data_IF_558349361098
#
_entry.id   IF_558349361098
#
_cell.length_a   1.000
_cell.length_b   1.000
_cell.length_c   1.000
_cell.angle_alpha   90.00
_cell.angle_beta   90.00
_cell.angle_gamma   90.00
#
_symmetry.space_group_name_H-M   'P 1'
#
loop_
_entity.id
_entity.type
_entity.pdbx_description
1 polymer ?
2 water ?
#
# COMPACT_ATOMS: atom_id res chain seq x y z
N UNK A 17 1.94 -7.12 -11.54
CA UNK A 17 2.84 -6.02 -11.20
C UNK A 17 2.13 -4.69 -11.46
N UNK A 18 2.02 -3.84 -10.44
CA UNK A 18 1.24 -2.62 -10.62
C UNK A 18 2.04 -1.64 -11.47
N UNK A 19 1.46 -1.05 -12.51
CA UNK A 19 2.16 0.00 -13.24
C UNK A 19 2.49 1.18 -12.34
N UNK A 20 3.59 1.85 -12.71
CA UNK A 20 3.93 3.12 -12.06
C UNK A 20 4.72 3.98 -13.05
N UNK A 21 4.73 5.28 -12.82
CA UNK A 21 5.41 6.21 -13.74
C UNK A 21 6.92 6.11 -13.60
N UNK A 22 7.57 5.51 -14.63
CA UNK A 22 9.02 5.37 -14.58
C UNK A 22 9.71 6.72 -14.43
N UNK A 23 9.20 7.75 -15.12
CA UNK A 23 9.83 9.08 -15.09
C UNK A 23 9.89 9.65 -13.68
N UNK A 24 8.94 9.29 -12.84
CA UNK A 24 8.91 9.87 -11.51
C UNK A 24 9.97 9.25 -10.63
N UNK A 25 10.34 8.02 -10.89
CA UNK A 25 11.21 7.31 -10.00
C UNK A 25 10.44 6.50 -8.98
N UNK A 26 11.14 5.57 -8.37
CA UNK A 26 10.60 4.66 -7.38
C UNK A 26 11.66 4.50 -6.31
N UNK A 27 11.26 4.55 -5.03
CA UNK A 27 12.12 4.13 -3.95
C UNK A 27 11.37 3.09 -3.14
N UNK A 28 12.00 1.93 -2.95
CA UNK A 28 11.37 0.80 -2.27
C UNK A 28 12.38 0.14 -1.35
N UNK A 29 11.86 -0.47 -0.30
CA UNK A 29 12.62 -1.24 0.69
C UNK A 29 11.82 -2.46 1.15
N UNK A 30 12.51 -3.54 1.48
CA UNK A 30 11.81 -4.69 2.08
C UNK A 30 11.50 -4.44 3.54
N UNK A 31 10.36 -4.98 3.97
CA UNK A 31 9.93 -4.90 5.35
C UNK A 31 9.42 -6.27 5.76
N UNK A 32 9.61 -6.67 7.01
CA UNK A 32 8.95 -7.89 7.51
C UNK A 32 7.45 -7.72 7.54
N UNK A 33 6.73 -8.77 7.11
CA UNK A 33 5.28 -8.75 7.11
C UNK A 33 4.74 -9.13 8.47
N UNK A 34 3.66 -8.48 8.88
CA UNK A 34 3.01 -8.75 10.17
C UNK A 34 2.45 -10.17 10.12
N UNK A 35 2.82 -11.07 11.05
CA UNK A 35 2.40 -12.47 10.91
C UNK A 35 0.92 -12.68 11.15
N UNK A 36 0.26 -11.77 11.86
CA UNK A 36 -1.15 -11.87 12.22
C UNK A 36 -2.10 -11.41 11.12
N UNK A 37 -1.63 -11.21 9.90
CA UNK A 37 -2.46 -10.72 8.81
C UNK A 37 -2.85 -11.91 7.95
N UNK A 38 -4.13 -11.95 7.57
CA UNK A 38 -4.61 -12.89 6.56
C UNK A 38 -4.17 -12.35 5.20
N UNK A 39 -2.89 -12.55 4.90
CA UNK A 39 -2.31 -11.95 3.71
C UNK A 39 -2.93 -12.46 2.43
N UNK A 40 -3.57 -13.64 2.47
CA UNK A 40 -4.11 -14.22 1.27
C UNK A 40 -5.28 -13.44 0.72
N UNK A 41 -5.99 -12.73 1.59
CA UNK A 41 -7.09 -11.88 1.13
C UNK A 41 -6.63 -10.61 0.44
N UNK A 42 -5.32 -10.37 0.33
CA UNK A 42 -4.77 -9.15 -0.24
C UNK A 42 -4.13 -9.38 -1.59
N UNK A 43 -4.56 -10.43 -2.29
CA UNK A 43 -4.36 -10.57 -3.71
C UNK A 43 -5.61 -10.14 -4.46
N UNK A 44 -5.46 -9.95 -5.76
CA UNK A 44 -6.58 -9.98 -6.69
C UNK A 44 -6.33 -11.14 -7.65
N UNK A 45 -7.31 -11.44 -8.47
CA UNK A 45 -7.23 -12.59 -9.33
C UNK A 45 -6.00 -12.58 -10.21
N UNK A 46 -6.19 -12.55 -11.54
CA UNK A 46 -5.03 -12.39 -12.42
C UNK A 46 -4.50 -10.98 -12.45
N UNK A 47 -5.18 -10.04 -11.79
CA UNK A 47 -4.90 -8.64 -12.03
C UNK A 47 -4.11 -8.03 -10.88
N UNK A 48 -3.39 -6.95 -11.15
CA UNK A 48 -2.60 -6.34 -10.09
C UNK A 48 -3.51 -5.63 -9.11
N UNK A 49 -3.04 -5.51 -7.88
CA UNK A 49 -3.82 -4.85 -6.84
C UNK A 49 -2.81 -4.24 -5.90
N UNK A 50 -2.74 -2.93 -5.89
CA UNK A 50 -1.90 -2.21 -4.94
C UNK A 50 -2.71 -1.90 -3.71
N UNK A 51 -2.05 -1.90 -2.55
CA UNK A 51 -2.67 -1.40 -1.33
C UNK A 51 -1.63 -0.73 -0.45
N UNK A 52 -2.11 0.12 0.43
CA UNK A 52 -1.27 0.83 1.38
C UNK A 52 -0.95 -0.08 2.56
N UNK A 53 0.25 0.05 3.08
CA UNK A 53 0.67 -0.61 4.30
C UNK A 53 1.18 0.44 5.26
N UNK A 54 0.99 0.14 6.54
CA UNK A 54 1.48 0.94 7.65
C UNK A 54 2.48 0.10 8.41
N UNK A 55 3.38 0.80 9.12
CA UNK A 55 4.36 0.17 9.98
C UNK A 55 3.91 0.32 11.42
N UNK A 56 4.16 -0.72 12.23
CA UNK A 56 4.02 -0.59 13.68
C UNK A 56 5.17 0.23 14.22
N UNK A 57 4.94 1.39 14.82
CA UNK A 57 6.09 2.17 15.30
C UNK A 57 6.78 1.51 16.47
N UNK A 58 6.03 0.91 17.38
CA UNK A 58 6.61 0.31 18.57
C UNK A 58 5.95 -1.05 18.82
N UNK A 59 6.21 -1.60 20.00
CA UNK A 59 5.59 -2.84 20.41
C UNK A 59 6.34 -4.06 19.93
N UNK A 60 5.75 -5.24 20.12
CA UNK A 60 6.44 -6.47 19.72
C UNK A 60 6.64 -6.62 18.22
N UNK A 61 5.74 -6.07 17.40
CA UNK A 61 5.84 -6.17 15.95
C UNK A 61 6.39 -4.88 15.33
N UNK A 62 7.17 -4.12 16.09
CA UNK A 62 7.73 -2.89 15.58
C UNK A 62 8.50 -3.14 14.28
N UNK A 63 8.38 -2.20 13.36
CA UNK A 63 9.01 -2.32 12.06
C UNK A 63 8.37 -3.33 11.13
N UNK A 64 7.32 -4.02 11.55
CA UNK A 64 6.54 -4.86 10.66
C UNK A 64 5.40 -4.07 10.02
N UNK A 65 5.02 -4.49 8.82
CA UNK A 65 4.04 -3.75 8.04
C UNK A 65 2.76 -4.57 7.98
N UNK A 66 1.65 -3.87 7.84
CA UNK A 66 0.34 -4.50 7.74
C UNK A 66 -0.54 -3.59 6.89
N UNK A 67 -1.62 -4.13 6.31
CA UNK A 67 -2.49 -3.27 5.49
C UNK A 67 -3.10 -2.15 6.32
N UNK A 68 -2.93 -0.92 5.83
CA UNK A 68 -3.47 0.25 6.52
C UNK A 68 -4.97 0.10 6.77
N UNK A 69 -5.39 0.48 7.97
CA UNK A 69 -6.79 0.54 8.36
C UNK A 69 -7.21 2.00 8.31
N UNK A 70 -7.99 2.35 7.27
CA UNK A 70 -8.33 3.76 7.01
C UNK A 70 -9.19 4.37 8.10
N UNK A 71 -9.78 3.53 8.93
CA UNK A 71 -10.66 3.98 9.99
C UNK A 71 -9.95 4.16 11.32
N UNK A 72 -8.63 3.97 11.33
CA UNK A 72 -7.82 4.07 12.55
C UNK A 72 -6.81 5.19 12.33
N UNK A 73 -6.94 6.33 13.02
CA UNK A 73 -6.07 7.47 12.70
C UNK A 73 -4.60 7.17 12.92
N UNK A 74 -4.26 6.29 13.85
CA UNK A 74 -2.87 5.96 14.07
C UNK A 74 -2.32 5.08 12.95
N UNK A 75 -3.16 4.21 12.38
CA UNK A 75 -2.75 3.47 11.20
C UNK A 75 -2.50 4.41 10.04
N UNK A 76 -3.40 5.35 9.83
CA UNK A 76 -3.22 6.34 8.77
C UNK A 76 -1.94 7.14 9.01
N UNK A 77 -1.65 7.50 10.25
CA UNK A 77 -0.49 8.34 10.47
C UNK A 77 0.81 7.60 10.21
N UNK A 78 0.78 6.26 10.25
CA UNK A 78 1.98 5.44 10.13
C UNK A 78 2.05 4.70 8.80
N UNK A 79 1.33 5.16 7.78
CA UNK A 79 1.51 4.60 6.46
C UNK A 79 2.96 4.73 6.05
N UNK A 80 3.47 3.68 5.41
CA UNK A 80 4.86 3.67 4.95
C UNK A 80 5.01 3.45 3.46
N UNK A 81 3.97 3.05 2.73
CA UNK A 81 4.06 2.95 1.29
C UNK A 81 2.98 2.04 0.75
N UNK A 82 3.18 1.60 -0.50
CA UNK A 82 2.25 0.71 -1.17
C UNK A 82 2.95 -0.58 -1.57
N UNK A 83 2.20 -1.67 -1.52
CA UNK A 83 2.65 -2.95 -2.05
C UNK A 83 2.29 -3.00 -3.52
N UNK A 84 3.33 -2.93 -4.40
CA UNK A 84 3.19 -2.79 -5.86
C UNK A 84 3.74 -3.98 -6.62
N UNK A 85 4.50 -4.86 -5.97
CA UNK A 85 5.24 -5.95 -6.61
C UNK A 85 4.84 -7.30 -6.02
N UNK A 86 3.61 -7.38 -5.54
CA UNK A 86 3.05 -8.60 -5.00
C UNK A 86 3.68 -9.00 -3.69
N UNK A 87 3.19 -10.13 -3.18
CA UNK A 87 3.64 -10.65 -1.89
C UNK A 87 3.34 -12.14 -1.86
N UNK A 88 3.97 -12.82 -0.92
CA UNK A 88 3.92 -14.27 -0.87
C UNK A 88 4.38 -14.70 0.52
N UNK A 89 3.51 -14.53 1.53
CA UNK A 89 3.96 -14.74 2.90
C UNK A 89 4.55 -16.13 3.08
N UNK A 90 4.04 -17.11 2.34
CA UNK A 90 4.51 -18.48 2.52
C UNK A 90 5.88 -18.68 1.90
N UNK A 91 6.19 -17.99 0.81
CA UNK A 91 7.50 -18.11 0.17
C UNK A 91 8.56 -17.20 0.79
N UNK A 92 8.17 -16.12 1.47
CA UNK A 92 9.09 -15.12 2.02
C UNK A 92 8.29 -14.24 2.97
N UNK A 93 8.79 -14.03 4.20
CA UNK A 93 8.10 -13.20 5.18
C UNK A 93 8.36 -11.71 4.99
N UNK A 94 9.16 -11.33 4.00
CA UNK A 94 9.40 -9.93 3.66
C UNK A 94 8.56 -9.53 2.46
N UNK A 95 8.13 -8.27 2.44
CA UNK A 95 7.41 -7.73 1.31
C UNK A 95 8.09 -6.45 0.87
N UNK A 96 8.21 -6.27 -0.43
CA UNK A 96 8.78 -5.05 -1.00
C UNK A 96 7.74 -3.94 -0.91
N UNK A 97 8.09 -2.89 -0.18
CA UNK A 97 7.23 -1.73 0.05
C UNK A 97 7.79 -0.56 -0.74
N UNK A 98 6.97 0.04 -1.58
CA UNK A 98 7.33 1.20 -2.35
C UNK A 98 6.95 2.42 -1.54
N UNK A 99 7.96 3.15 -1.06
CA UNK A 99 7.71 4.36 -0.25
C UNK A 99 7.43 5.60 -1.09
N UNK A 100 7.94 5.67 -2.31
CA UNK A 100 7.78 6.80 -3.21
C UNK A 100 7.54 6.30 -4.62
N UNK A 101 6.43 6.71 -5.23
CA UNK A 101 6.11 6.37 -6.62
C UNK A 101 4.91 7.19 -7.04
N UNK A 102 4.52 7.01 -8.30
CA UNK A 102 3.29 7.56 -8.86
C UNK A 102 2.55 6.39 -9.52
N UNK A 103 1.34 6.11 -9.01
CA UNK A 103 0.62 4.88 -9.33
C UNK A 103 -0.78 5.22 -9.85
N UNK A 104 -1.19 4.69 -10.99
CA UNK A 104 -2.53 5.04 -11.50
C UNK A 104 -3.61 4.66 -10.49
N UNK A 105 -4.60 5.55 -10.33
CA UNK A 105 -5.55 5.36 -9.23
C UNK A 105 -6.38 4.08 -9.37
N UNK A 106 -6.49 3.53 -10.59
CA UNK A 106 -7.32 2.34 -10.81
C UNK A 106 -6.80 1.12 -10.08
N UNK A 107 -5.52 1.09 -9.71
CA UNK A 107 -4.91 -0.13 -9.21
C UNK A 107 -4.88 -0.24 -7.69
N UNK A 108 -5.33 0.78 -6.96
CA UNK A 108 -5.18 0.80 -5.50
C UNK A 108 -6.55 0.53 -4.88
N UNK A 109 -6.64 -0.56 -4.12
CA UNK A 109 -7.87 -0.90 -3.39
C UNK A 109 -7.50 -1.23 -1.95
N UNK A 110 -8.18 -0.60 -1.00
CA UNK A 110 -7.85 -0.78 0.39
C UNK A 110 -8.95 -1.58 1.09
N UNK A 111 -9.05 -2.84 0.74
CA UNK A 111 -10.07 -3.69 1.31
C UNK A 111 -10.36 -4.87 0.41
N UNK A 112 -10.87 -5.94 1.01
CA UNK A 112 -11.33 -7.11 0.26
C UNK A 112 -12.60 -6.77 -0.51
N UNK A 113 -13.53 -6.03 0.12
CA UNK A 113 -14.73 -5.56 -0.59
C UNK A 113 -14.39 -4.26 -1.31
N UNK A 114 -13.62 -4.41 -2.39
CA UNK A 114 -13.26 -3.31 -3.27
C UNK A 114 -12.97 -3.90 -4.64
N UNK A 115 -13.75 -3.59 -5.67
CA UNK A 115 -13.55 -4.19 -6.98
C UNK A 115 -12.17 -3.90 -7.52
N UNK A 116 -11.51 -4.85 -8.18
CA UNK A 116 -10.26 -4.52 -8.88
C UNK A 116 -10.45 -3.58 -10.05
N UNK A 117 -9.34 -2.94 -10.42
CA UNK A 117 -9.24 -2.07 -11.60
C UNK A 117 -10.28 -0.95 -11.61
N UNK A 118 -10.71 -0.53 -10.42
CA UNK A 118 -11.65 0.55 -10.23
C UNK A 118 -11.11 1.45 -9.11
N UNK A 119 -11.01 2.77 -9.30
CA UNK A 119 -10.50 3.61 -8.22
C UNK A 119 -11.34 3.39 -6.97
N UNK A 120 -10.66 3.36 -5.82
CA UNK A 120 -11.29 3.11 -4.54
C UNK A 120 -11.71 4.44 -3.93
N UNK A 121 -13.01 4.74 -3.82
CA UNK A 121 -13.40 6.03 -3.25
C UNK A 121 -12.93 6.23 -1.83
N UNK A 122 -12.71 5.16 -1.05
CA UNK A 122 -12.24 5.35 0.32
C UNK A 122 -10.84 5.92 0.34
N UNK A 123 -10.02 5.49 -0.60
CA UNK A 123 -8.66 6.00 -0.69
C UNK A 123 -8.67 7.43 -1.22
N UNK A 124 -9.44 7.66 -2.29
CA UNK A 124 -9.48 8.99 -2.88
C UNK A 124 -9.95 10.01 -1.87
N UNK A 125 -10.99 9.66 -1.10
CA UNK A 125 -11.56 10.56 -0.10
C UNK A 125 -10.61 10.82 1.06
N UNK A 126 -9.80 9.85 1.42
CA UNK A 126 -8.81 9.97 2.49
C UNK A 126 -7.44 10.43 2.00
N UNK A 127 -7.30 10.81 0.73
CA UNK A 127 -5.98 11.17 0.21
C UNK A 127 -5.33 12.28 1.03
N UNK A 128 -6.04 13.29 1.50
CA UNK A 128 -5.35 14.33 2.28
C UNK A 128 -4.66 13.79 3.52
N UNK A 129 -5.37 13.01 4.34
CA UNK A 129 -4.74 12.52 5.54
C UNK A 129 -3.78 11.38 5.26
N UNK A 130 -3.91 10.71 4.10
CA UNK A 130 -2.92 9.71 3.65
C UNK A 130 -1.69 10.34 3.00
N UNK A 131 -1.67 11.64 2.77
CA UNK A 131 -0.53 12.29 2.10
C UNK A 131 -0.35 11.77 0.68
N UNK A 132 -1.48 11.47 0.02
CA UNK A 132 -1.53 11.18 -1.40
C UNK A 132 -1.98 12.41 -2.15
N UNK A 133 -1.35 12.69 -3.29
CA UNK A 133 -1.80 13.74 -4.17
C UNK A 133 -2.14 13.15 -5.54
N UNK A 134 -3.36 13.43 -6.01
CA UNK A 134 -3.79 12.88 -7.29
C UNK A 134 -3.52 13.91 -8.37
N UNK A 135 -2.72 13.50 -9.35
CA UNK A 135 -2.32 14.32 -10.48
C UNK A 135 -2.39 13.43 -11.72
N UNK A 136 -3.15 13.88 -12.72
CA UNK A 136 -3.23 13.19 -14.01
C UNK A 136 -3.48 11.70 -13.81
N UNK A 137 -4.47 11.40 -12.97
CA UNK A 137 -4.92 10.04 -12.75
C UNK A 137 -3.98 9.15 -11.97
N UNK A 138 -2.94 9.72 -11.35
CA UNK A 138 -1.99 8.97 -10.52
C UNK A 138 -2.00 9.48 -9.09
N UNK A 139 -1.86 8.57 -8.13
CA UNK A 139 -1.46 8.92 -6.78
C UNK A 139 0.04 9.15 -6.73
N UNK A 140 0.46 10.35 -6.29
CA UNK A 140 1.86 10.63 -6.01
C UNK A 140 2.07 10.59 -4.52
N UNK A 141 3.15 9.98 -4.06
CA UNK A 141 3.36 9.81 -2.63
C UNK A 141 4.85 9.65 -2.37
N UNK A 142 5.24 9.99 -1.13
CA UNK A 142 6.62 9.81 -0.67
C UNK A 142 6.59 9.73 0.85
N UNK A 143 6.59 8.52 1.37
CA UNK A 143 6.48 8.30 2.80
C UNK A 143 7.84 8.35 3.50
N UNK A 144 8.88 8.83 2.80
CA UNK A 144 10.11 9.18 3.50
C UNK A 144 10.05 10.56 4.11
N UNK A 145 8.98 11.31 3.86
CA UNK A 145 8.61 12.45 4.71
C UNK A 145 7.47 12.05 5.65
#
# INVERSE_FOLDING_TARGET
DKIQLFRTIGRVQYWERVPRLHAYGVFALPFPMDPDVEWGNWFAGPHPKAFLVSVHPSGPKAGHVYPTDLSDPDSVANVIGMVLDGHDYEADHNVTVTLRAAVPIEYVQQGIEAPPLQPDPAVLNAAPQLKLKVIKGHYFFDYTR
#
